data_IF_579910287931
#
_entry.id   IF_579910287931
#
_cell.length_a   1.000
_cell.length_b   1.000
_cell.length_c   1.000
_cell.angle_alpha   90.00
_cell.angle_beta   90.00
_cell.angle_gamma   90.00
#
_symmetry.space_group_name_H-M   'P 1'
#
loop_
_entity.id
_entity.type
_entity.pdbx_description
1 polymer ?
#
# COMPACT_ATOMS: atom_id res chain seq x y z
N UNK A 1 -48.04 67.76 10.48
CA UNK A 1 -47.05 67.31 10.23
C UNK A 1 -46.25 66.76 11.70
N UNK A 2 -46.62 65.42 12.21
CA UNK A 2 -45.20 64.82 12.37
C UNK A 2 -43.91 65.35 12.99
N UNK A 3 -43.13 64.91 13.94
CA UNK A 3 -43.23 64.10 14.68
C UNK A 3 -42.67 64.50 16.09
N UNK A 4 -42.90 64.09 17.41
CA UNK A 4 -42.73 62.94 18.33
C UNK A 4 -40.69 63.13 18.22
N UNK A 5 -40.40 63.49 19.56
CA UNK A 5 -38.93 62.89 20.24
C UNK A 5 -39.12 62.61 21.71
N UNK A 6 -39.37 61.59 22.24
CA UNK A 6 -39.60 61.57 23.23
C UNK A 6 -38.42 61.48 24.22
N UNK A 7 -38.75 61.65 25.87
CA UNK A 7 -37.94 61.29 26.96
C UNK A 7 -37.03 60.00 26.97
N UNK A 8 -35.71 60.04 27.63
CA UNK A 8 -35.07 58.80 28.43
C UNK A 8 -35.21 59.30 29.68
N UNK A 9 -36.10 58.16 29.72
CA UNK A 9 -35.98 57.44 31.69
C UNK A 9 -34.44 57.08 31.92
N UNK A 10 -34.06 56.59 32.38
CA UNK A 10 -33.39 55.94 33.40
C UNK A 10 -33.66 54.64 33.66
N UNK A 11 -32.98 53.53 33.58
CA UNK A 11 -33.26 52.36 34.75
C UNK A 11 -32.24 51.22 34.66
N UNK A 12 -31.80 51.51 35.62
CA UNK A 12 -30.71 50.79 36.10
C UNK A 12 -31.30 48.72 36.14
N UNK A 13 -30.55 48.28 35.72
CA UNK A 13 -30.95 46.93 35.95
C UNK A 13 -29.83 46.02 36.23
N UNK A 14 -29.38 45.54 37.13
CA UNK A 14 -28.54 44.43 37.54
C UNK A 14 -28.86 43.06 36.85
N UNK A 15 -27.70 42.61 35.94
CA UNK A 15 -28.23 41.18 35.56
C UNK A 15 -26.74 40.95 35.76
N UNK A 16 -26.81 39.79 36.77
CA UNK A 16 -26.63 39.05 37.22
C UNK A 16 -26.06 37.81 35.82
N UNK A 17 -25.09 37.61 35.35
CA UNK A 17 -24.51 36.63 34.26
C UNK A 17 -24.08 35.12 34.75
N UNK A 18 -24.84 34.44 35.02
CA UNK A 18 -23.71 33.11 35.74
C UNK A 18 -23.39 32.90 34.30
N UNK A 19 -22.20 32.20 35.05
CA UNK A 19 -21.19 31.46 34.13
C UNK A 19 -21.69 30.40 33.97
N UNK A 20 -22.35 29.57 33.32
CA UNK A 20 -22.21 27.74 32.76
C UNK A 20 -20.96 27.50 32.17
N UNK A 21 -20.36 26.67 32.95
CA UNK A 21 -19.35 25.55 32.79
C UNK A 21 -19.31 25.31 31.82
N UNK A 22 -17.73 25.27 31.12
CA UNK A 22 -17.59 24.56 30.03
C UNK A 22 -18.14 23.04 29.92
N UNK A 23 -18.69 22.73 29.11
CA UNK A 23 -18.74 22.11 27.62
C UNK A 23 -17.48 22.00 27.28
N UNK A 24 -17.07 20.70 27.33
CA UNK A 24 -15.54 20.38 26.01
C UNK A 24 -16.19 20.10 24.86
N UNK A 25 -16.03 21.55 23.48
CA UNK A 25 -15.93 21.30 22.14
C UNK A 25 -15.45 19.95 22.00
N UNK A 26 -16.18 18.84 22.13
CA UNK A 26 -15.99 17.55 20.62
C UNK A 26 -15.81 18.11 19.70
N UNK A 27 -15.19 18.44 18.70
CA UNK A 27 -14.94 18.17 17.54
C UNK A 27 -14.13 18.72 16.84
N UNK A 28 -12.66 18.75 16.65
CA UNK A 28 -11.86 18.92 15.99
C UNK A 28 -11.47 17.89 15.45
N UNK A 29 -12.48 17.86 14.26
CA UNK A 29 -12.52 17.06 13.02
C UNK A 29 -11.51 16.73 12.35
N UNK A 30 -10.20 16.34 12.55
CA UNK A 30 -9.03 16.19 12.22
C UNK A 30 -9.44 15.80 10.37
N UNK A 31 -10.24 16.78 9.41
CA UNK A 31 -10.84 16.05 8.17
C UNK A 31 -9.55 15.34 7.69
N UNK A 32 -8.84 13.96 7.45
CA UNK A 32 -8.62 13.60 6.58
C UNK A 32 -8.47 14.31 5.28
N UNK A 33 -8.08 15.06 4.70
CA UNK A 33 -7.45 15.33 3.55
C UNK A 33 -8.03 13.96 2.98
N UNK A 34 -8.66 13.71 2.08
CA UNK A 34 -8.92 13.06 0.80
C UNK A 34 -7.46 12.84 0.33
N UNK A 35 -6.74 11.64 0.63
CA UNK A 35 -5.57 11.35 -0.20
C UNK A 35 -6.54 10.79 -1.36
N UNK A 36 -6.03 11.88 -2.23
CA UNK A 36 -6.86 11.10 -3.85
C UNK A 36 -5.95 10.38 -4.78
N UNK A 37 -6.79 9.35 -4.60
CA UNK A 37 -5.83 7.69 -4.65
C UNK A 37 -5.28 8.07 -6.02
N UNK A 38 -4.18 8.23 -6.18
CA UNK A 38 -3.45 8.13 -7.35
C UNK A 38 -2.55 6.42 -7.05
N UNK A 39 -2.73 5.71 -8.12
CA UNK A 39 -2.23 4.51 -8.18
C UNK A 39 -2.05 4.17 -9.84
N UNK A 40 -0.39 4.30 -10.23
CA UNK A 40 0.08 4.49 -11.55
C UNK A 40 0.38 2.99 -11.60
N UNK A 41 -0.22 2.29 -12.21
CA UNK A 41 -0.37 0.57 -12.22
C UNK A 41 0.55 0.52 -13.71
N UNK A 42 1.38 0.23 -14.36
CA UNK A 42 2.39 -0.42 -15.25
C UNK A 42 1.06 -1.38 -15.97
N UNK A 43 1.25 -2.50 -15.04
CA UNK A 43 0.41 -3.38 -15.76
C UNK A 43 -1.07 -3.12 -16.70
N UNK A 44 -2.10 -2.11 -15.73
CA UNK A 44 -2.79 -1.69 -16.25
C UNK A 44 -3.09 -0.16 -17.29
N UNK A 45 -1.77 0.01 -17.33
CA UNK A 45 -2.17 1.29 -18.34
C UNK A 45 -1.22 0.51 -19.36
N UNK A 46 -0.83 -0.64 -19.85
CA UNK A 46 0.32 -1.44 -20.66
C UNK A 46 -0.57 -0.95 -22.13
N UNK A 47 -1.61 -1.05 -22.05
CA UNK A 47 -2.52 -1.17 -23.22
C UNK A 47 -2.97 0.57 -23.80
N UNK A 48 -2.53 1.33 -23.22
CA UNK A 48 -2.86 2.96 -23.06
C UNK A 48 -1.15 3.51 -23.71
N UNK A 49 -0.24 2.33 -22.84
CA UNK A 49 0.88 2.90 -23.68
C UNK A 49 1.49 2.55 -25.32
N UNK A 50 2.53 3.78 -25.76
CA UNK A 50 2.75 3.27 -26.87
C UNK A 50 3.64 2.44 -27.06
N UNK A 51 4.16 1.62 -27.76
CA UNK A 51 5.08 0.74 -27.86
C UNK A 51 5.65 0.64 -28.89
N UNK A 52 6.80 0.80 -29.00
CA UNK A 52 8.33 0.82 -29.77
C UNK A 52 9.10 -0.35 -30.01
N UNK A 53 9.61 -1.08 -31.01
CA UNK A 53 10.74 -1.64 -31.06
C UNK A 53 12.29 -1.11 -31.68
N UNK A 54 13.03 -0.91 -31.14
CA UNK A 54 14.43 -0.38 -32.50
C UNK A 54 15.52 -1.11 -31.84
N UNK A 55 16.47 -0.68 -33.04
CA UNK A 55 17.86 -1.15 -32.60
C UNK A 55 18.84 -0.09 -32.33
N UNK A 56 19.51 -0.16 -31.26
CA UNK A 56 20.40 0.84 -30.80
C UNK A 56 21.53 1.50 -32.17
N UNK A 57 21.47 2.85 -32.24
CA UNK A 57 22.24 3.36 -32.74
C UNK A 57 22.24 3.98 -34.26
N UNK A 58 20.81 2.83 -34.77
CA UNK A 58 19.96 3.18 -36.34
C UNK A 58 18.92 3.65 -36.54
N UNK A 59 18.64 4.83 -35.66
CA UNK A 59 17.14 5.96 -35.22
C UNK A 59 16.22 4.88 -36.28
N UNK A 60 16.14 3.88 -36.75
CA UNK A 60 14.58 3.47 -36.74
C UNK A 60 13.59 2.96 -35.71
N UNK A 61 12.27 3.13 -35.60
CA UNK A 61 11.54 2.73 -34.54
C UNK A 61 10.42 2.41 -35.37
N UNK A 62 9.94 0.86 -34.91
CA UNK A 62 8.69 0.30 -35.60
C UNK A 62 8.03 0.51 -33.90
N UNK A 63 6.82 1.06 -34.70
CA UNK A 63 5.12 0.72 -34.21
C UNK A 63 4.99 -0.60 -33.77
N UNK A 64 4.97 -0.72 -32.30
CA UNK A 64 4.05 -2.33 -32.06
C UNK A 64 2.62 -2.07 -31.58
N UNK A 65 1.64 -3.19 -31.47
CA UNK A 65 0.54 -3.31 -31.18
C UNK A 65 0.26 -3.75 -30.06
N UNK A 66 -0.21 -3.82 -28.81
CA UNK A 66 -0.07 -4.29 -27.29
C UNK A 66 -0.97 -5.16 -27.67
N UNK A 67 -0.84 -5.98 -26.79
CA UNK A 67 -1.64 -7.96 -26.82
C UNK A 67 -1.58 -8.72 -28.20
N UNK A 68 -0.52 -8.02 -28.85
CA UNK A 68 -0.04 -8.66 -30.06
C UNK A 68 1.81 -9.32 -29.80
N UNK A 69 1.71 -10.40 -30.37
CA UNK A 69 3.17 -11.47 -30.59
C UNK A 69 3.49 -10.77 -31.56
N UNK A 70 4.30 -9.85 -32.11
CA UNK A 70 5.36 -9.84 -33.17
C UNK A 70 6.54 -10.49 -33.70
N UNK A 71 6.79 -11.53 -32.63
CA UNK A 71 8.06 -12.36 -32.75
C UNK A 71 9.20 -11.82 -32.71
N UNK A 72 9.54 -11.58 -34.05
CA UNK A 72 11.08 -11.24 -34.18
C UNK A 72 11.01 -9.33 -34.20
N UNK A 73 10.31 -8.43 -34.00
CA UNK A 73 10.00 -7.57 -34.00
C UNK A 73 9.73 -6.61 -32.37
N UNK A 74 9.84 -7.76 -31.54
CA UNK A 74 9.23 -7.58 -29.94
C UNK A 74 8.00 -7.70 -29.62
N UNK A 75 7.97 -7.94 -28.53
CA UNK A 75 6.34 -7.87 -28.11
C UNK A 75 6.05 -7.41 -26.58
N UNK A 76 4.81 -7.09 -26.44
CA UNK A 76 4.49 -6.18 -25.06
C UNK A 76 3.01 -7.03 -25.03
N UNK A 77 2.67 -7.48 -23.75
CA UNK A 77 1.36 -8.05 -23.55
C UNK A 77 1.26 -8.51 -21.96
N UNK A 78 0.23 -8.38 -21.49
CA UNK A 78 -0.05 -9.04 -20.25
C UNK A 78 -0.54 -10.34 -19.88
N UNK A 79 0.09 -11.38 -19.21
CA UNK A 79 0.08 -12.38 -19.36
C UNK A 79 0.32 -13.34 -17.97
N UNK A 80 -0.54 -14.30 -17.77
CA UNK A 80 -0.33 -15.16 -16.80
C UNK A 80 0.70 -16.34 -16.90
N UNK A 81 2.12 -16.16 -16.49
CA UNK A 81 3.30 -17.12 -16.01
C UNK A 81 3.39 -17.31 -15.11
N UNK A 82 4.73 -18.82 -15.67
CA UNK A 82 5.48 -19.43 -14.88
C UNK A 82 6.43 -18.27 -15.00
N UNK A 83 7.14 -17.91 -13.58
CA UNK A 83 8.51 -16.86 -13.72
C UNK A 83 9.51 -17.95 -13.11
N UNK A 84 10.70 -16.94 -13.62
CA UNK A 84 12.18 -18.23 -13.02
C UNK A 84 11.91 -18.34 -11.39
N UNK A 85 11.62 -17.91 -10.54
CA UNK A 85 11.19 -18.45 -9.04
C UNK A 85 10.04 -19.50 -9.00
N UNK A 86 9.36 -19.86 -10.58
CA UNK A 86 8.59 -21.00 -10.32
C UNK A 86 7.09 -20.39 -10.48
N UNK A 87 6.71 -18.74 -9.39
CA UNK A 87 5.75 -18.74 -9.23
C UNK A 87 4.42 -18.61 -10.45
N UNK A 88 3.53 -18.87 -10.87
CA UNK A 88 2.62 -18.29 -11.38
C UNK A 88 1.85 -17.13 -11.37
N UNK A 89 2.69 -15.71 -11.80
CA UNK A 89 2.29 -14.60 -11.68
C UNK A 89 1.83 -13.88 -12.82
N UNK A 90 0.30 -12.95 -12.56
CA UNK A 90 0.40 -11.98 -13.92
C UNK A 90 1.22 -11.03 -13.55
N UNK A 91 1.80 -10.59 -14.81
CA UNK A 91 3.28 -9.75 -15.18
C UNK A 91 2.81 -8.73 -16.85
N UNK A 92 2.91 -7.96 -17.12
CA UNK A 92 3.38 -7.04 -18.23
C UNK A 92 4.47 -7.81 -18.41
N UNK A 93 4.53 -8.78 -19.87
CA UNK A 93 5.72 -9.69 -20.45
C UNK A 93 6.01 -8.55 -21.17
N UNK A 94 7.72 -8.57 -22.00
CA UNK A 94 7.89 -7.64 -22.59
C UNK A 94 8.65 -8.60 -23.25
N UNK A 95 9.20 -8.62 -25.00
CA UNK A 95 10.73 -9.09 -24.90
C UNK A 95 10.98 -8.11 -26.02
N UNK A 96 12.37 -7.76 -25.74
CA UNK A 96 12.79 -6.46 -26.96
C UNK A 96 13.01 -7.38 -28.61
N UNK A 97 13.29 -6.71 -29.59
CA UNK A 97 13.72 -7.22 -30.40
C UNK A 97 15.03 -8.12 -30.75
N UNK A 98 14.00 -9.56 -31.51
CA UNK A 98 15.52 -10.48 -31.39
C UNK A 98 16.48 -10.02 -32.28
N UNK A 99 17.42 -9.37 -32.32
CA UNK A 99 18.62 -8.90 -32.69
C UNK A 99 19.98 -8.44 -31.58
N UNK A 100 20.83 -8.60 -32.41
CA UNK A 100 22.03 -7.60 -31.64
C UNK A 100 21.28 -5.79 -31.46
N UNK A 101 21.70 -5.81 -29.78
CA UNK A 101 21.15 -4.37 -29.47
C UNK A 101 19.79 -3.93 -29.74
N UNK A 102 19.04 -4.75 -30.12
CA UNK A 102 17.45 -5.15 -29.90
C UNK A 102 17.01 -3.94 -28.51
N UNK A 103 15.69 -3.45 -28.70
CA UNK A 103 15.13 -2.92 -27.88
C UNK A 103 13.62 -2.57 -27.92
N UNK A 104 13.06 -2.81 -27.03
CA UNK A 104 11.69 -2.85 -26.60
C UNK A 104 11.25 -1.53 -25.50
N UNK A 105 10.47 -0.34 -26.31
CA UNK A 105 10.12 0.65 -25.45
C UNK A 105 8.74 0.70 -25.11
N UNK A 106 7.98 0.94 -23.57
CA UNK A 106 6.53 1.38 -23.67
C UNK A 106 6.61 2.75 -22.74
N UNK A 107 6.19 3.70 -23.84
CA UNK A 107 5.90 4.90 -23.45
C UNK A 107 4.45 5.06 -22.56
N UNK A 108 4.10 5.28 -21.37
CA UNK A 108 3.22 5.39 -20.48
C UNK A 108 2.43 6.61 -20.46
N UNK A 109 0.91 6.90 -20.61
CA UNK A 109 0.54 8.10 -20.40
C UNK A 109 1.07 9.47 -19.29
N UNK A 110 1.12 10.18 -19.71
CA UNK A 110 1.37 11.64 -18.92
C UNK A 110 0.44 11.94 -17.74
N UNK A 111 1.15 12.00 -16.42
CA UNK A 111 0.02 12.54 -14.99
C UNK A 111 0.45 13.80 -15.55
N UNK A 112 -0.56 15.00 -15.29
CA UNK A 112 -0.28 16.15 -15.49
C UNK A 112 0.37 16.64 -14.35
N UNK A 113 0.02 16.16 -12.82
CA UNK A 113 1.18 16.62 -11.75
C UNK A 113 1.38 15.27 -10.72
N UNK A 114 2.63 14.94 -11.05
CA UNK A 114 2.83 13.78 -9.91
C UNK A 114 2.34 14.82 -8.33
N UNK A 115 2.13 13.76 -7.11
CA UNK A 115 1.72 14.04 -5.90
C UNK A 115 3.33 13.94 -5.17
N UNK A 116 3.04 14.64 -4.21
CA UNK A 116 4.16 14.56 -3.23
C UNK A 116 4.21 13.30 -2.66
N UNK A 117 6.18 12.76 -2.37
CA UNK A 117 6.05 11.18 -1.37
C UNK A 117 6.05 10.13 -2.45
N UNK A 118 5.83 9.61 -3.91
CA UNK A 118 5.68 9.12 -4.45
C UNK A 118 7.07 8.12 -4.25
N UNK A 119 6.26 6.81 -4.77
CA UNK A 119 7.31 5.36 -4.33
C UNK A 119 6.94 4.77 -5.44
N UNK A 120 8.12 4.42 -6.81
CA UNK A 120 7.91 2.73 -6.97
C UNK A 120 8.38 2.35 -6.81
N UNK A 121 7.51 0.75 -6.92
CA UNK A 121 7.12 -0.66 -6.22
C UNK A 121 7.17 -1.47 -7.50
N UNK A 122 7.64 -2.91 -7.07
CA UNK A 122 7.50 -3.24 -8.06
C UNK A 122 8.54 -4.69 -8.08
N UNK A 123 8.92 -5.63 -8.81
CA UNK A 123 9.73 -6.68 -9.58
C UNK A 123 10.08 -6.64 -11.11
N UNK A 124 11.64 -7.21 -10.98
CA UNK A 124 11.39 -7.61 -12.73
C UNK A 124 12.14 -9.13 -12.84
N UNK A 125 12.07 -9.75 -14.08
CA UNK A 125 12.72 -10.75 -13.96
C UNK A 125 12.11 -11.43 -15.31
N UNK A 126 12.39 -12.81 -15.42
CA UNK A 126 12.18 -13.56 -16.78
C UNK A 126 11.03 -14.71 -16.61
N UNK A 127 10.23 -15.06 -17.68
CA UNK A 127 9.68 -16.11 -17.50
C UNK A 127 10.25 -17.45 -17.66
N UNK A 128 9.43 -18.24 -17.10
CA UNK A 128 10.47 -19.37 -17.32
C UNK A 128 10.20 -20.09 -18.24
N UNK A 129 11.19 -20.76 -19.34
CA UNK A 129 10.59 -21.32 -20.65
C UNK A 129 10.43 -23.05 -20.54
N UNK A 130 9.82 -23.50 -21.27
CA UNK A 130 9.70 -24.70 -20.95
C UNK A 130 11.24 -25.69 -21.26
N UNK A 131 11.78 -25.62 -20.66
CA UNK A 131 13.51 -26.05 -20.48
C UNK A 131 14.47 -25.48 -19.83
N UNK A 132 15.68 -25.94 -20.42
CA UNK A 132 16.74 -24.46 -20.11
C UNK A 132 16.74 -23.09 -20.31
N UNK A 133 16.98 -22.23 -19.49
CA UNK A 133 16.73 -21.06 -20.05
C UNK A 133 18.17 -20.73 -21.09
N UNK A 134 17.72 -20.01 -21.99
CA UNK A 134 19.06 -19.56 -23.36
C UNK A 134 18.78 -17.92 -23.17
N UNK A 135 18.78 -17.11 -22.61
CA UNK A 135 18.64 -15.79 -22.23
C UNK A 135 20.25 -15.30 -21.41
N UNK A 136 20.45 -15.05 -22.06
CA UNK A 136 22.31 -14.69 -21.37
C UNK A 136 21.74 -13.25 -20.27
N UNK A 137 20.82 -12.57 -20.30
CA UNK A 137 20.16 -11.75 -19.11
C UNK A 137 19.94 -10.81 -20.05
N UNK A 138 18.74 -9.92 -19.74
CA UNK A 138 18.70 -8.50 -20.18
C UNK A 138 19.01 -7.60 -19.18
N UNK A 139 18.59 -5.84 -19.82
CA UNK A 139 18.70 -4.89 -19.36
C UNK A 139 17.30 -4.32 -19.13
N UNK A 140 17.24 -3.38 -18.27
CA UNK A 140 15.66 -3.28 -17.52
C UNK A 140 16.27 -2.12 -17.35
N UNK A 141 15.67 -1.36 -17.86
CA UNK A 141 16.07 0.18 -17.55
C UNK A 141 14.28 1.30 -17.15
N UNK A 142 14.10 1.89 -16.37
CA UNK A 142 12.71 3.44 -16.22
C UNK A 142 13.05 4.07 -16.45
N UNK A 143 12.52 4.94 -16.98
CA UNK A 143 12.89 6.82 -17.50
C UNK A 143 11.66 7.06 -16.64
N UNK A 144 12.04 8.06 -16.01
CA UNK A 144 11.07 9.28 -16.05
C UNK A 144 11.26 10.76 -17.21
N UNK A 145 10.35 11.18 -17.88
CA UNK A 145 10.35 11.83 -18.41
C UNK A 145 9.16 13.15 -18.38
N UNK A 146 9.99 14.52 -18.00
CA UNK A 146 9.35 15.56 -17.62
C UNK A 146 9.41 16.84 -17.76
N UNK A 147 8.84 18.01 -17.59
CA UNK A 147 9.34 19.04 -18.20
C UNK A 147 10.11 19.96 -16.86
N UNK A 148 11.79 20.50 -17.02
CA UNK A 148 12.19 21.05 -16.23
C UNK A 148 12.13 22.65 -16.27
N UNK A 149 11.12 23.04 -15.71
CA UNK A 149 10.69 24.69 -15.57
C UNK A 149 11.90 25.62 -15.35
N UNK A 150 12.93 25.34 -14.94
CA UNK A 150 14.17 25.99 -14.81
C UNK A 150 15.16 25.84 -16.36
N UNK A 151 14.86 25.03 -16.97
CA UNK A 151 15.96 24.84 -18.21
C UNK A 151 15.13 24.98 -19.07
N UNK A 152 13.82 25.13 -19.27
CA UNK A 152 12.22 25.37 -20.04
C UNK A 152 12.73 24.11 -21.02
N UNK A 153 12.97 22.95 -20.61
CA UNK A 153 13.15 21.99 -21.78
C UNK A 153 12.51 20.47 -20.60
N UNK A 154 11.99 19.75 -21.65
CA UNK A 154 11.96 18.07 -21.61
C UNK A 154 13.23 17.98 -21.38
N UNK A 155 13.28 16.63 -20.32
CA UNK A 155 14.45 16.10 -19.42
C UNK A 155 13.70 14.24 -19.54
N UNK A 156 14.52 13.69 -19.48
CA UNK A 156 14.65 12.38 -19.54
C UNK A 156 15.99 11.73 -18.57
N UNK A 157 15.22 11.55 -17.64
CA UNK A 157 16.27 10.46 -16.32
C UNK A 157 15.63 9.56 -16.20
N UNK A 158 16.75 8.84 -15.80
CA UNK A 158 17.08 7.05 -15.28
C UNK A 158 16.62 7.37 -14.24
N UNK A 159 15.44 6.49 -13.62
CA UNK A 159 15.33 6.19 -12.43
C UNK A 159 15.80 5.20 -12.04
N UNK A 160 15.89 3.76 -12.68
CA UNK A 160 16.37 2.57 -12.29
C UNK A 160 17.17 1.89 -13.62
N UNK A 161 18.05 1.39 -13.45
CA UNK A 161 18.83 0.69 -14.99
C UNK A 161 19.51 -0.25 -13.76
N UNK A 162 19.11 -1.62 -14.46
CA UNK A 162 20.04 -2.85 -13.99
C UNK A 162 20.10 -4.27 -15.25
N UNK A 163 21.27 -4.50 -15.08
CA UNK A 163 21.22 -6.09 -15.94
C UNK A 163 21.30 -6.88 -15.11
N UNK A 164 19.77 -8.05 -15.74
CA UNK A 164 19.29 -9.55 -14.84
C UNK A 164 19.57 -9.88 -15.57
N UNK A 165 20.30 -11.56 -14.90
CA UNK A 165 20.65 -11.94 -15.73
C UNK A 165 19.24 -13.33 -14.92
N UNK A 166 19.45 -14.77 -15.78
CA UNK A 166 18.25 -15.73 -15.20
C UNK A 166 18.81 -16.67 -13.80
N UNK A 167 18.53 -16.30 -12.75
CA UNK A 167 18.76 -16.80 -11.33
C UNK A 167 17.89 -17.35 -10.51
N UNK A 168 16.68 -17.54 -11.17
CA UNK A 168 15.61 -18.52 -10.82
C UNK A 168 14.88 -17.29 -9.49
N UNK A 169 15.33 -15.95 -9.34
CA UNK A 169 14.63 -15.02 -8.52
C UNK A 169 14.75 -13.66 -9.16
N UNK A 170 13.45 -13.22 -8.59
CA UNK A 170 13.00 -11.97 -9.33
C UNK A 170 13.75 -10.80 -8.49
N UNK A 171 14.08 -9.99 -9.42
CA UNK A 171 14.57 -8.89 -8.52
C UNK A 171 13.40 -7.47 -8.19
N UNK A 172 13.41 -7.14 -6.50
CA UNK A 172 12.47 -6.49 -6.04
C UNK A 172 13.26 -5.12 -6.41
N UNK A 173 12.35 -3.95 -6.72
CA UNK A 173 12.42 -2.86 -7.13
C UNK A 173 11.53 -1.47 -6.14
N UNK A 174 12.11 -0.83 -5.16
CA UNK A 174 11.86 0.18 -4.61
C UNK A 174 12.42 1.59 -4.78
N UNK A 175 12.22 2.56 -5.39
CA UNK A 175 12.80 3.59 -5.50
C UNK A 175 11.47 5.13 -5.14
N UNK A 176 12.64 5.92 -4.58
CA UNK A 176 11.66 7.08 -4.50
C UNK A 176 11.44 7.87 -5.20
N UNK A 177 10.71 8.44 -5.56
CA UNK A 177 10.16 9.68 -6.43
C UNK A 177 9.32 11.06 -6.42
N UNK A 178 10.33 11.03 -4.84
CA UNK A 178 9.71 12.25 -4.44
C UNK A 178 10.17 13.32 -4.65
N UNK A 179 11.45 13.57 -5.60
CA UNK A 179 11.88 14.91 -6.21
C UNK A 179 11.61 15.26 -7.54
N UNK A 180 10.81 14.17 -7.80
CA UNK A 180 9.62 14.32 -8.87
C UNK A 180 8.35 15.04 -8.55
N UNK A 181 8.37 15.32 -7.30
CA UNK A 181 6.77 15.96 -6.77
C UNK A 181 6.49 16.93 -7.65
N UNK A 182 5.16 17.50 -7.73
CA UNK A 182 4.53 18.42 -8.70
C UNK A 182 4.64 18.86 -9.99
N UNK A 183 5.97 17.80 -10.75
CA UNK A 183 5.88 18.15 -12.31
C UNK A 183 5.41 17.30 -13.01
N UNK A 184 4.95 17.80 -14.15
CA UNK A 184 4.02 17.07 -15.12
C UNK A 184 5.18 16.17 -15.77
N UNK A 185 4.76 14.77 -15.60
CA UNK A 185 5.65 13.47 -16.12
C UNK A 185 5.20 12.02 -16.60
N UNK A 186 5.78 11.59 -17.92
CA UNK A 186 5.76 10.22 -18.28
C UNK A 186 6.79 9.36 -17.26
N UNK A 187 6.13 8.33 -17.92
CA UNK A 187 7.31 6.87 -17.58
C UNK A 187 7.35 5.93 -18.60
N UNK A 188 8.53 5.82 -18.92
CA UNK A 188 8.95 4.57 -20.10
C UNK A 188 9.64 3.39 -19.14
N UNK A 189 9.38 2.11 -19.55
CA UNK A 189 9.38 0.95 -19.05
C UNK A 189 10.39 0.56 -21.03
N UNK A 190 11.69 0.08 -20.28
CA UNK A 190 12.68 -0.10 -21.73
C UNK A 190 13.32 -1.56 -20.88
N UNK A 191 13.43 -2.64 -22.08
CA UNK A 191 14.09 -3.89 -22.27
C UNK A 191 15.28 -3.68 -23.60
N UNK A 192 16.72 -3.90 -23.09
CA UNK A 192 17.58 -4.17 -24.27
C UNK A 192 18.19 -5.89 -23.88
N UNK A 193 18.29 -6.10 -25.41
CA UNK A 193 18.59 -7.51 -25.45
C UNK A 193 19.84 -7.96 -24.40
N UNK A 194 20.40 -8.58 -24.11
CA UNK A 194 21.80 -9.31 -23.95
C UNK A 194 22.71 -9.31 -24.75
N UNK A 195 23.94 -9.65 -24.31
CA UNK A 195 24.78 -9.78 -25.49
C UNK A 195 24.19 -11.09 -26.55
N UNK A 196 23.20 -12.53 -26.30
CA UNK A 196 22.71 -12.93 -26.95
C UNK A 196 20.89 -12.40 -27.19
N UNK A 197 20.43 -11.67 -27.83
CA UNK A 197 19.04 -11.63 -27.97
C UNK A 197 18.02 -12.78 -28.05
N UNK A 198 18.26 -14.17 -27.36
CA UNK A 198 17.86 -15.24 -27.25
C UNK A 198 16.80 -15.44 -26.05
N UNK A 199 15.48 -15.52 -25.69
CA UNK A 199 14.58 -15.98 -25.11
C UNK A 199 14.56 -14.31 -23.70
N UNK A 200 15.11 -13.46 -24.09
CA UNK A 200 14.92 -12.21 -23.32
C UNK A 200 13.42 -11.73 -23.01
N UNK A 201 12.83 -13.13 -22.45
CA UNK A 201 10.75 -13.34 -22.16
C UNK A 201 11.15 -11.76 -20.64
N UNK A 202 11.59 -10.62 -20.91
CA UNK A 202 11.16 -9.95 -19.41
C UNK A 202 9.92 -10.02 -19.00
N UNK A 203 10.19 -10.03 -18.05
CA UNK A 203 8.88 -9.49 -17.03
C UNK A 203 8.59 -8.34 -16.22
N UNK A 204 7.89 -7.53 -15.76
CA UNK A 204 7.45 -6.69 -15.18
C UNK A 204 6.29 -7.22 -13.92
N UNK A 205 6.35 -7.65 -12.92
CA UNK A 205 5.29 -8.47 -11.86
C UNK A 205 5.22 -7.25 -10.63
N UNK A 206 3.78 -6.56 -10.91
CA UNK A 206 3.44 -5.71 -9.87
C UNK A 206 4.18 -4.15 -9.82
N UNK A 207 4.52 -3.66 -10.90
CA UNK A 207 5.31 -1.91 -11.12
C UNK A 207 4.22 -1.31 -10.68
N UNK A 208 4.07 -0.21 -9.55
CA UNK A 208 3.43 0.62 -9.56
C UNK A 208 4.01 1.58 -9.10
N UNK A 209 3.54 3.00 -9.36
CA UNK A 209 3.77 4.43 -8.72
C UNK A 209 2.59 4.88 -7.74
N UNK A 210 2.28 5.15 -6.20
CA UNK A 210 1.63 5.54 -5.90
C UNK A 210 2.42 6.25 -4.65
N UNK A 211 2.00 7.33 -3.70
CA UNK A 211 2.62 7.92 -2.73
C UNK A 211 2.41 6.98 -1.75
N UNK A 212 4.03 6.98 -1.38
CA UNK A 212 4.36 6.48 0.33
C UNK A 212 2.92 7.27 1.09
N UNK A 213 2.38 5.97 2.03
CA UNK A 213 1.77 6.85 3.00
C UNK A 213 2.55 7.59 3.93
N UNK A 214 2.55 9.06 4.02
CA UNK A 214 2.40 9.79 5.67
C UNK A 214 1.53 10.23 5.88
N UNK A 215 1.39 9.91 6.98
CA UNK A 215 0.67 10.42 8.31
C UNK A 215 0.98 11.67 8.11
N UNK A 216 0.10 12.03 9.05
CA UNK A 216 0.27 14.01 9.24
C UNK A 216 1.62 13.87 9.62
N UNK A 217 2.54 15.00 9.29
CA UNK A 217 4.07 15.30 9.67
C UNK A 217 4.16 15.06 11.39
N UNK A 218 4.50 14.53 11.64
CA UNK A 218 5.23 14.07 13.32
C UNK A 218 6.81 13.10 12.67
N UNK A 219 7.60 13.71 13.91
CA UNK A 219 9.21 13.21 13.85
C UNK A 219 8.82 11.26 13.92
N UNK A 220 10.19 10.72 13.28
CA UNK A 220 10.78 9.47 13.22
C UNK A 220 10.23 9.02 14.48
N UNK A 221 9.08 8.06 15.09
CA UNK A 221 8.95 7.29 16.09
C UNK A 221 9.40 6.49 15.99
N UNK A 222 10.25 6.05 17.44
CA UNK A 222 10.36 4.69 17.35
C UNK A 222 9.07 3.89 17.42
N UNK A 223 8.86 2.51 16.95
CA UNK A 223 8.07 1.85 17.00
C UNK A 223 6.84 1.79 17.93
N UNK A 224 5.84 1.93 18.01
CA UNK A 224 5.15 1.72 19.23
C UNK A 224 4.84 0.55 19.86
N UNK A 225 4.12 0.20 20.94
CA UNK A 225 4.00 -0.55 21.86
C UNK A 225 2.84 -1.73 21.08
N UNK A 226 2.15 -1.46 20.25
CA UNK A 226 1.08 -1.69 19.29
C UNK A 226 1.35 -2.48 18.17
N UNK A 227 2.83 -1.48 17.88
CA UNK A 227 3.18 -2.15 15.88
C UNK A 227 4.42 -2.94 16.80
N UNK A 228 5.05 -3.18 17.64
CA UNK A 228 5.95 -4.24 18.47
C UNK A 228 4.83 -6.04 18.61
N UNK A 229 3.65 -5.30 18.98
CA UNK A 229 2.64 -6.61 19.58
C UNK A 229 2.35 -7.18 17.92
N UNK A 230 2.23 -6.48 17.16
CA UNK A 230 2.01 -6.98 15.49
C UNK A 230 2.74 -7.77 14.82
N UNK A 231 3.78 -7.15 15.16
CA UNK A 231 5.41 -7.52 14.44
C UNK A 231 5.38 -9.25 15.13
N UNK A 232 5.52 -9.08 16.78
CA UNK A 232 5.91 -10.28 17.07
C UNK A 232 4.21 -11.29 16.52
N UNK A 233 3.30 -10.96 16.53
CA UNK A 233 1.70 -12.21 16.19
C UNK A 233 1.98 -12.55 14.58
N UNK A 234 2.61 -11.72 13.89
CA UNK A 234 2.82 -12.02 12.61
C UNK A 234 4.43 -12.81 12.17
N UNK A 235 5.15 -12.03 12.80
CA UNK A 235 6.91 -12.70 12.44
C UNK A 235 7.46 -12.99 13.26
N UNK A 236 7.09 -12.81 14.58
CA UNK A 236 8.14 -12.55 15.54
C UNK A 236 8.91 -11.95 15.53
N UNK A 237 10.23 -11.51 16.76
CA UNK A 237 10.04 -12.55 18.02
C UNK A 237 8.64 -12.24 18.80
N UNK A 238 8.93 -13.08 19.75
CA UNK A 238 7.76 -12.77 21.46
C UNK A 238 8.15 -11.47 21.88
N UNK A 239 7.44 -11.44 22.27
CA UNK A 239 7.16 -9.68 23.30
C UNK A 239 6.17 -10.52 23.95
N UNK A 240 6.72 -10.01 25.33
CA UNK A 240 5.64 -10.28 26.82
C UNK A 240 5.74 -9.05 27.48
N UNK A 241 4.47 -9.22 28.50
CA UNK A 241 3.64 -8.00 28.87
C UNK A 241 3.56 -6.32 28.42
N UNK A 242 3.00 -6.60 26.90
CA UNK A 242 2.92 -5.65 26.23
C UNK A 242 2.17 -4.65 27.06
N UNK A 243 1.80 -3.26 27.08
CA UNK A 243 1.02 -2.45 28.01
C UNK A 243 0.19 -2.09 26.88
N UNK A 244 -0.87 -2.70 26.13
CA UNK A 244 -2.12 -1.99 25.65
C UNK A 244 -3.23 -1.66 26.04
N UNK A 245 -3.74 -0.96 26.46
CA UNK A 245 -5.44 -0.10 26.33
C UNK A 245 -5.27 -0.35 28.08
N UNK A 246 -4.33 -0.55 28.86
CA UNK A 246 -4.76 -0.25 30.10
C UNK A 246 -4.32 -1.87 30.75
N UNK A 247 -4.07 -2.49 29.98
CA UNK A 247 -3.86 -4.51 30.36
C UNK A 247 -2.54 -4.65 29.74
N UNK A 248 -1.69 -5.66 30.33
CA UNK A 248 -0.87 -6.08 29.63
C UNK A 248 -0.71 -7.65 29.23
N UNK A 249 -0.52 -8.13 27.86
CA UNK A 249 -0.58 -9.22 27.17
C UNK A 249 0.90 -9.71 26.55
N UNK A 250 1.08 -10.90 26.11
CA UNK A 250 1.79 -11.59 25.78
C UNK A 250 1.34 -11.46 24.14
N UNK A 251 2.71 -11.70 23.07
CA UNK A 251 2.45 -12.03 21.89
C UNK A 251 3.50 -12.58 21.25
N UNK A 252 3.38 -13.90 20.15
CA UNK A 252 3.81 -14.63 19.67
C UNK A 252 3.41 -15.07 17.87
N UNK A 253 4.45 -15.44 17.02
CA UNK A 253 4.03 -16.05 15.58
C UNK A 253 2.73 -17.02 15.57
N UNK A 254 1.42 -16.44 15.44
CA UNK A 254 0.36 -17.39 15.55
C UNK A 254 -0.49 -16.57 14.19
N UNK A 255 -0.09 -15.24 13.90
CA UNK A 255 -1.21 -15.11 13.06
C UNK A 255 -1.49 -16.03 11.32
N UNK A 256 -1.97 -16.41 10.93
CA UNK A 256 -2.46 -17.01 10.14
C UNK A 256 -3.25 -16.22 8.73
N UNK A 257 -2.92 -16.01 7.53
CA UNK A 257 -3.74 -15.76 6.10
C UNK A 257 -4.68 -16.57 5.59
N UNK A 258 -5.97 -17.15 5.22
CA UNK A 258 -5.66 -18.31 4.57
C UNK A 258 -6.91 -17.04 3.69
N UNK A 259 -7.43 -17.93 2.61
CA UNK A 259 -8.46 -17.77 1.40
C UNK A 259 -9.74 -18.68 1.76
N UNK A 260 -11.12 -18.19 1.41
CA UNK A 260 -12.16 -19.14 1.15
C UNK A 260 -12.80 -17.80 -0.17
N UNK A 261 -12.52 -18.13 -0.93
CA UNK A 261 -13.22 -17.63 -2.44
C UNK A 261 -12.55 -16.46 -2.80
N UNK A 262 -13.04 -15.55 -2.81
CA UNK A 262 -12.80 -13.93 -2.51
C UNK A 262 -12.47 -13.40 -1.20
N UNK A 263 -12.94 -14.14 -0.06
CA UNK A 263 -12.54 -13.14 1.20
C UNK A 263 -10.94 -13.61 1.61
N UNK A 264 -10.80 -12.52 2.40
CA UNK A 264 -9.50 -13.63 3.29
C UNK A 264 -10.06 -13.95 4.44
N UNK A 265 -9.49 -15.00 5.36
CA UNK A 265 -9.31 -15.18 6.82
C UNK A 265 -8.68 -15.10 7.43
N UNK A 266 -8.28 -13.92 8.40
CA UNK A 266 -7.61 -14.37 9.33
C UNK A 266 -7.60 -14.43 10.61
N UNK A 267 -6.43 -15.78 11.14
CA UNK A 267 -7.11 -15.85 12.21
C UNK A 267 -5.91 -15.82 13.47
N UNK A 268 -5.76 -16.20 14.71
CA UNK A 268 -4.70 -15.41 15.51
C UNK A 268 -5.03 -15.78 16.87
N UNK A 269 -3.51 -15.92 17.88
CA UNK A 269 -4.16 -15.92 18.80
C UNK A 269 -2.60 -14.87 19.80
N UNK A 270 -3.08 -14.78 21.44
CA UNK A 270 -2.20 -13.93 21.95
C UNK A 270 -2.75 -14.10 23.44
N UNK A 271 -2.20 -13.68 24.48
CA UNK A 271 -2.84 -13.80 25.93
C UNK A 271 -2.89 -13.09 26.57
N UNK A 272 -3.60 -12.90 27.63
CA UNK A 272 -3.71 -11.49 28.55
C UNK A 272 -2.45 -12.47 29.75
N UNK A 273 -1.61 -11.29 30.33
CA UNK A 273 -0.68 -11.15 31.12
C UNK A 273 -1.05 -10.89 32.30
N UNK A 274 -1.56 -12.12 33.33
CA UNK A 274 -1.50 -12.00 34.75
C UNK A 274 -0.87 -13.03 35.52
N UNK A 275 -0.16 -12.31 36.38
CA UNK A 275 0.91 -13.60 37.12
C UNK A 275 0.16 -14.48 37.11
N UNK A 276 -1.15 -14.65 38.06
CA UNK A 276 -1.89 -16.22 38.12
C UNK A 276 -2.97 -16.74 37.84
N UNK A 277 -3.03 -16.47 35.99
CA UNK A 277 -3.89 -16.70 34.98
C UNK A 277 -3.00 -17.61 34.00
N UNK A 278 -2.51 -18.67 34.01
CA UNK A 278 -2.07 -19.50 32.62
C UNK A 278 -3.07 -19.95 31.50
N UNK A 279 -4.31 -19.31 31.56
CA UNK A 279 -5.04 -19.77 30.62
C UNK A 279 -6.15 -18.85 30.08
N UNK A 280 -5.57 -17.21 29.90
CA UNK A 280 -6.68 -16.04 29.39
C UNK A 280 -5.93 -16.46 27.69
N UNK A 281 -5.45 -17.34 27.32
CA UNK A 281 -5.71 -17.29 25.80
C UNK A 281 -6.63 -16.67 24.80
N UNK A 282 -6.73 -15.38 24.09
CA UNK A 282 -7.87 -15.30 23.15
C UNK A 282 -7.51 -15.65 21.62
N UNK A 283 -8.33 -16.12 21.31
CA UNK A 283 -8.71 -16.32 19.79
C UNK A 283 -8.90 -15.47 19.42
N UNK A 284 -9.22 -15.74 17.89
CA UNK A 284 -9.78 -14.39 17.12
C UNK A 284 -9.91 -15.41 15.53
N UNK A 285 -10.95 -14.95 15.01
CA UNK A 285 -10.92 -15.10 13.59
C UNK A 285 -11.50 -13.43 12.88
N UNK A 286 -11.32 -13.18 11.87
CA UNK A 286 -12.01 -12.13 10.84
C UNK A 286 -12.13 -12.72 9.54
N UNK A 287 -12.80 -12.20 8.93
CA UNK A 287 -13.21 -12.26 7.26
C UNK A 287 -13.33 -11.09 6.99
N UNK A 288 -12.44 -10.97 5.74
CA UNK A 288 -12.63 -9.65 5.13
C UNK A 288 -13.20 -10.22 3.37
N UNK A 289 -13.38 -9.05 3.11
CA UNK A 289 -13.77 -9.32 1.50
C UNK A 289 -13.10 -8.70 0.71
N UNK A 290 -13.29 -9.08 -0.78
CA UNK A 290 -12.01 -8.52 -1.47
C UNK A 290 -11.48 -7.01 -1.63
N UNK A 291 -11.92 -6.43 -0.65
CA UNK A 291 -11.72 -5.22 -1.08
C UNK A 291 -11.37 -4.52 0.47
N UNK A 292 -11.17 -5.92 1.51
CA UNK A 292 -10.48 -5.72 3.04
C UNK A 292 -11.62 -5.09 3.91
N UNK A 293 -12.96 -4.98 3.64
CA UNK A 293 -13.62 -4.33 4.24
C UNK A 293 -13.65 -5.73 5.21
N UNK A 294 -14.15 -5.30 6.65
CA UNK A 294 -14.53 -7.05 7.48
C UNK A 294 -16.09 -7.20 7.65
N UNK A 295 -16.42 -8.38 7.35
CA UNK A 295 -17.33 -8.97 7.03
C UNK A 295 -17.82 -9.63 8.35
N UNK A 296 -16.80 -10.23 8.72
CA UNK A 296 -17.12 -10.76 10.28
C UNK A 296 -16.26 -10.98 11.38
N UNK A 297 -16.14 -10.72 12.74
CA UNK A 297 -15.50 -10.64 13.57
C UNK A 297 -15.81 -11.85 14.48
N UNK A 298 -14.91 -12.96 15.38
CA UNK A 298 -14.89 -13.80 16.05
C UNK A 298 -13.98 -13.76 16.96
N UNK A 299 -14.77 -14.10 18.55
CA UNK A 299 -13.70 -14.52 19.79
C UNK A 299 -13.99 -15.47 19.77
N UNK A 300 -12.53 -16.13 20.81
CA UNK A 300 -13.23 -17.83 21.37
C UNK A 300 -12.24 -17.39 22.60
N UNK A 301 -12.54 -17.25 23.53
CA UNK A 301 -12.06 -17.61 25.08
C UNK A 301 -12.52 -18.68 25.28
N UNK A 302 -11.77 -19.88 26.56
CA UNK A 302 -12.35 -20.41 27.08
C UNK A 302 -13.82 -20.82 27.31
N UNK A 303 -14.96 -19.61 28.11
CA UNK A 303 -16.44 -19.55 27.74
C UNK A 303 -16.80 -19.31 26.80
N UNK A 304 -16.17 -19.97 25.23
CA UNK A 304 -16.68 -20.40 24.06
C UNK A 304 -16.66 -19.27 23.36
N UNK A 305 -16.99 -19.30 21.88
CA UNK A 305 -17.27 -18.51 21.10
C UNK A 305 -18.25 -17.60 21.08
N UNK A 306 -18.06 -16.02 21.02
CA UNK A 306 -19.03 -14.91 20.27
C UNK A 306 -18.39 -13.60 19.25
N UNK A 307 -19.35 -13.97 18.79
CA UNK A 307 -19.40 -13.08 17.31
C UNK A 307 -19.60 -11.42 18.20
N UNK A 308 -18.83 -10.70 17.99
CA UNK A 308 -18.59 -9.79 18.28
C UNK A 308 -18.13 -8.43 17.34
N UNK A 309 -18.77 -6.93 17.30
CA UNK A 309 -18.04 -6.03 16.66
C UNK A 309 -17.32 -5.28 17.38
N UNK A 310 -15.98 -4.98 17.19
CA UNK A 310 -15.09 -4.54 17.66
C UNK A 310 -15.51 -2.93 17.15
N UNK A 311 -15.05 -1.71 18.60
CA UNK A 311 -15.45 -0.60 18.12
C UNK A 311 -14.39 0.20 17.06
N UNK A 312 -13.32 -0.49 16.58
CA UNK A 312 -12.66 0.59 15.75
C UNK A 312 -13.06 -0.23 14.31
N UNK A 313 -13.94 -0.88 14.45
CA UNK A 313 -14.36 -1.70 12.78
C UNK A 313 -14.58 -0.45 12.12
N UNK A 314 -15.31 0.85 12.09
CA UNK A 314 -15.73 1.75 10.84
C UNK A 314 -14.26 1.98 11.01
N UNK A 315 -13.10 2.75 11.49
CA UNK A 315 -12.41 3.51 11.63
C UNK A 315 -11.63 2.47 10.19
N UNK A 316 -11.42 1.13 10.83
CA UNK A 316 -10.63 -0.28 10.24
C UNK A 316 -11.01 -0.16 8.90
N UNK A 317 -12.21 0.13 8.66
CA UNK A 317 -13.36 -0.16 7.15
C UNK A 317 -13.15 0.85 6.40
N UNK A 318 -13.07 2.46 6.92
CA UNK A 318 -12.60 3.31 6.54
C UNK A 318 -10.66 3.65 5.73
N UNK A 319 -10.10 2.90 7.14
CA UNK A 319 -8.76 2.52 6.38
C UNK A 319 -8.62 2.58 5.45
N UNK A 320 -9.15 0.95 5.76
CA UNK A 320 -8.82 0.09 4.33
C UNK A 320 -9.03 0.36 3.19
N UNK A 321 -10.50 1.14 3.03
CA UNK A 321 -10.89 1.84 1.62
C UNK A 321 -9.80 2.88 1.31
N UNK A 322 -8.72 3.40 1.92
CA UNK A 322 -7.66 4.68 1.68
C UNK A 322 -6.53 3.87 1.45
N UNK A 323 -6.09 2.88 2.15
CA UNK A 323 -5.12 2.07 2.10
C UNK A 323 -4.95 1.66 0.40
N UNK A 324 -3.68 1.62 -0.28
CA UNK A 324 -3.22 1.28 -1.55
C UNK A 324 -3.68 -0.28 -1.72
N UNK A 325 -4.40 -0.62 -2.86
CA UNK A 325 -4.45 -1.75 -2.82
C UNK A 325 -3.69 -2.36 -4.41
N UNK A 326 -2.44 -2.78 -4.34
CA UNK A 326 -1.68 -3.38 -5.60
C UNK A 326 -1.68 -4.69 -5.76
N UNK A 327 -1.67 -5.10 -6.86
CA UNK A 327 -1.90 -6.25 -7.42
C UNK A 327 -3.06 -7.33 -6.68
N UNK A 328 -3.64 -6.29 -5.77
CA UNK A 328 -4.82 -7.07 -4.75
C UNK A 328 -4.16 -7.66 -3.43
N UNK A 329 -3.33 -6.93 -3.23
CA UNK A 329 -2.71 -6.85 -1.71
C UNK A 329 -2.78 -5.30 -1.15
N UNK A 330 -3.12 -5.46 0.07
CA UNK A 330 -3.45 -4.32 1.12
C UNK A 330 -2.37 -4.08 2.15
N UNK A 331 -1.64 -2.79 1.65
CA UNK A 331 -0.32 -2.24 2.61
C UNK A 331 -0.70 -1.66 3.75
N UNK A 332 -0.84 -2.06 4.52
CA UNK A 332 -0.70 -1.92 6.31
C UNK A 332 0.70 -1.15 6.59
N UNK A 333 0.59 0.03 7.41
CA UNK A 333 2.24 0.22 8.26
C UNK A 333 1.90 0.68 9.42
N UNK A 334 3.15 0.69 9.82
CA UNK A 334 3.14 0.69 11.41
C UNK A 334 2.21 2.22 11.77
N UNK A 335 2.68 3.60 11.04
CA UNK A 335 1.19 4.64 11.25
C UNK A 335 -0.15 4.03 11.16
N UNK A 336 -0.33 3.13 10.07
CA UNK A 336 -1.89 2.81 10.03
C UNK A 336 -2.65 2.47 11.21
N UNK A 337 -1.44 1.33 11.97
CA UNK A 337 -1.10 0.49 13.37
C UNK A 337 -1.67 1.58 14.61
N UNK A 338 -0.98 2.48 14.49
CA UNK A 338 -0.51 4.09 15.44
C UNK A 338 -1.99 4.50 15.42
N UNK A 339 -2.59 4.58 14.08
CA UNK A 339 -3.69 5.50 13.75
C UNK A 339 -5.13 4.82 14.49
N UNK A 340 -5.05 3.24 14.36
CA UNK A 340 -5.77 2.47 14.53
C UNK A 340 -6.11 2.52 16.16
N UNK A 341 -5.04 2.27 16.92
CA UNK A 341 -4.92 2.20 18.44
C UNK A 341 -4.89 3.44 18.97
N UNK A 342 -4.84 5.17 18.30
CA UNK A 342 -5.40 6.14 18.53
C UNK A 342 -6.73 6.30 18.86
N UNK A 343 -7.29 5.82 17.90
CA UNK A 343 -9.12 5.77 17.88
C UNK A 343 -9.77 4.94 18.75
N UNK A 344 -8.80 3.77 19.30
CA UNK A 344 -9.57 2.79 20.59
C UNK A 344 -9.25 3.50 21.58
N UNK A 345 -8.26 4.42 21.74
CA UNK A 345 -7.93 4.92 22.90
C UNK A 345 -8.44 6.07 23.19
N UNK A 346 -9.37 6.89 22.33
CA UNK A 346 -10.10 7.56 22.35
C UNK A 346 -11.51 7.25 22.73
N UNK A 347 -11.92 5.79 22.46
CA UNK A 347 -13.03 5.20 22.17
C UNK A 347 -13.45 3.96 23.67
N UNK A 348 -12.41 4.01 24.23
CA UNK A 348 -12.48 2.64 25.57
C UNK A 348 -12.67 3.20 26.73
N UNK A 349 -12.67 4.49 27.14
CA UNK A 349 -12.36 4.61 28.17
C UNK A 349 -11.57 3.87 29.16
N UNK A 350 -12.02 3.10 30.27
CA UNK A 350 -11.19 2.05 31.09
C UNK A 350 -11.69 0.57 30.58
N UNK A 351 -11.41 0.11 29.68
CA UNK A 351 -12.04 -1.07 28.47
C UNK A 351 -11.95 -2.34 30.14
N UNK A 352 -13.04 -3.40 29.99
CA UNK A 352 -12.55 -4.66 30.48
C UNK A 352 -11.08 -4.71 29.47
N UNK A 353 -10.45 -6.36 30.21
CA UNK A 353 -9.20 -6.83 29.06
C UNK A 353 -9.74 -7.36 27.52
N UNK A 354 -11.38 -8.46 27.79
CA UNK A 354 -11.85 -8.45 26.73
C UNK A 354 -11.53 -7.08 25.51
N UNK A 355 -12.18 -6.30 25.85
CA UNK A 355 -12.54 -5.57 25.14
C UNK A 355 -11.31 -4.82 24.41
N UNK A 356 -10.25 -4.68 25.21
CA UNK A 356 -8.87 -4.07 25.13
C UNK A 356 -8.66 -5.60 23.69
N UNK A 357 -8.42 -6.98 24.19
CA UNK A 357 -8.24 -7.39 23.08
C UNK A 357 -9.06 -7.88 22.06
N UNK A 358 -10.00 -7.62 21.50
CA UNK A 358 -11.09 -7.29 20.63
C UNK A 358 -10.62 -6.43 19.78
N UNK A 359 -10.02 -5.16 19.99
CA UNK A 359 -9.38 -4.32 19.24
C UNK A 359 -7.93 -4.24 19.16
N UNK A 360 -7.01 -5.19 19.49
CA UNK A 360 -5.95 -5.55 19.49
C UNK A 360 -5.88 -6.57 18.16
N UNK A 361 -7.13 -7.48 18.59
CA UNK A 361 -6.76 -8.52 17.71
C UNK A 361 -7.39 -8.12 16.50
N UNK A 362 -8.38 -6.78 16.38
CA UNK A 362 -8.72 -6.38 14.90
C UNK A 362 -7.65 -5.66 14.41
N UNK A 363 -6.59 -4.95 15.14
CA UNK A 363 -5.46 -3.89 14.35
C UNK A 363 -4.77 -5.18 14.07
N UNK A 364 -4.60 -6.00 15.02
CA UNK A 364 -3.52 -7.45 14.07
C UNK A 364 -4.24 -8.02 12.98
N UNK A 365 -5.26 -8.16 12.97
CA UNK A 365 -6.06 -8.82 11.61
C UNK A 365 -5.82 -7.77 10.32
N UNK A 366 -6.29 -6.46 10.67
CA UNK A 366 -6.10 -5.21 9.39
C UNK A 366 -4.81 -5.26 9.16
N UNK A 367 -3.66 -5.42 9.68
CA UNK A 367 -1.73 -5.64 9.55
C UNK A 367 -2.28 -7.00 8.94
N UNK A 368 -2.40 -8.08 9.07
CA UNK A 368 -2.15 -9.05 8.26
C UNK A 368 -2.94 -9.19 6.49
N UNK A 369 -3.60 -8.09 6.61
CA UNK A 369 -3.94 -7.97 5.17
C UNK A 369 -2.86 -8.08 4.11
N UNK A 370 -1.66 -7.50 4.21
CA UNK A 370 -0.52 -7.11 3.71
C UNK A 370 0.11 -8.34 3.23
N UNK A 371 -0.49 -9.43 4.15
CA UNK A 371 0.29 -10.65 3.61
C UNK A 371 -0.77 -11.06 2.55
#
# INVERSE_FOLDING_TARGET
>A
MKNSMKVIAFFIFCLFSYQMNGQPSMATTQQFAAVTKFDYSFYDLAKRASWISTTHGTGKNEKLRFGVDHRSLGSARNVNKKMEDGRVLRVLHTHPKWTAKGVIIGTFPAVERLPANLKLTGSIGFIKPNGSPKTDGARFVIYIRYFDAASKKNKSHIIYDYYKRYDGKLKNINIDLSEFAGKKASFELRVDTGAKPIEDWAAWYNMHIYPKYQAPPGPPKAPSTISKAVDASLYGPNVDEAKLFGHEFNFWKTVQVTKEGSNKIVTGRFSHAISFARNDKYFFTAKFDAKGQLISFQRNIEEGFKIITPIVKYAANELVSKVPVIGGHIYVSDEHIDYLAKVVTGGLGKPSWEKAADEIALIIAVAALGK
#
